data_IF_296850321692
#
_entry.id   IF_296850321692
#
_cell.length_a   1.000
_cell.length_b   1.000
_cell.length_c   1.000
_cell.angle_alpha   90.00
_cell.angle_beta   90.00
_cell.angle_gamma   90.00
#
_symmetry.space_group_name_H-M   'P 1'
#
loop_
_entity.id
_entity.type
_entity.pdbx_description
1 polymer ?
#
# COMPACT_ATOMS: atom_id res chain seq x y z
N UNK A 1 -9.69 6.99 9.95
CA UNK A 1 -8.41 7.26 9.70
C UNK A 1 -8.04 8.10 11.12
N UNK A 2 -8.52 8.37 11.93
CA UNK A 2 -8.42 9.14 13.29
C UNK A 2 -7.47 8.09 14.26
N UNK A 3 -8.02 6.83 14.69
CA UNK A 3 -7.28 5.81 14.89
C UNK A 3 -5.73 5.69 14.90
N UNK A 4 -6.02 5.04 13.64
CA UNK A 4 -4.51 4.17 13.14
C UNK A 4 -3.68 5.28 12.97
N UNK A 5 -3.33 6.63 12.79
CA UNK A 5 -2.96 7.61 12.93
C UNK A 5 -1.86 7.65 14.03
N UNK A 6 -3.06 7.97 15.17
CA UNK A 6 -2.52 8.25 16.41
C UNK A 6 -2.28 6.89 17.46
N UNK A 7 -2.52 6.10 16.80
CA UNK A 7 -1.97 4.51 17.10
C UNK A 7 -0.50 4.72 16.72
N UNK A 8 -0.07 4.91 15.47
CA UNK A 8 1.08 4.29 14.89
C UNK A 8 1.45 5.81 15.54
N UNK A 9 1.24 7.24 15.86
CA UNK A 9 2.00 8.14 16.60
C UNK A 9 2.62 8.01 18.12
N UNK A 10 1.61 7.24 18.65
CA UNK A 10 1.63 6.36 20.05
C UNK A 10 3.06 5.58 20.29
N UNK A 11 3.17 4.44 18.97
CA UNK A 11 4.16 3.61 18.72
C UNK A 11 5.65 3.99 18.60
N UNK A 12 5.59 5.22 17.93
CA UNK A 12 7.02 6.44 17.40
C UNK A 12 7.44 7.10 18.95
N UNK A 13 6.23 7.44 19.94
CA UNK A 13 7.02 7.35 21.51
C UNK A 13 7.22 6.27 22.24
N UNK A 14 6.82 4.82 22.19
CA UNK A 14 7.28 3.93 22.81
C UNK A 14 8.53 3.15 22.49
N UNK A 15 9.52 2.87 23.64
CA UNK A 15 10.64 2.65 23.72
C UNK A 15 10.57 1.18 22.67
N UNK A 16 10.15 0.93 21.54
CA UNK A 16 10.09 -0.32 20.98
C UNK A 16 11.51 -0.97 21.07
N UNK A 17 11.30 -2.27 21.34
CA UNK A 17 12.62 -3.46 21.49
C UNK A 17 12.75 -4.32 19.96
N UNK A 18 14.18 -3.95 19.24
CA UNK A 18 14.28 -4.89 18.55
C UNK A 18 14.06 -6.68 18.19
N UNK A 19 13.21 -6.51 17.41
CA UNK A 19 12.07 -7.56 17.18
C UNK A 19 13.07 -8.05 15.95
N UNK A 20 13.81 -9.83 16.18
CA UNK A 20 14.20 -10.12 15.00
C UNK A 20 13.07 -10.99 14.26
N UNK A 21 13.71 -10.60 12.16
CA UNK A 21 12.69 -11.45 11.52
C UNK A 21 11.29 -10.72 11.79
N UNK A 22 11.26 -9.47 12.02
CA UNK A 22 9.94 -8.69 11.97
C UNK A 22 9.40 -8.20 10.47
N UNK A 23 10.06 -7.89 9.22
CA UNK A 23 9.57 -8.12 8.22
C UNK A 23 8.71 -9.45 7.96
N UNK A 24 9.31 -10.49 8.10
CA UNK A 24 8.67 -11.52 7.35
C UNK A 24 7.43 -12.19 8.66
N UNK A 25 7.23 -11.59 10.08
CA UNK A 25 6.45 -12.33 10.56
C UNK A 25 5.26 -11.03 10.16
N UNK A 26 5.43 -9.77 10.06
CA UNK A 26 4.71 -8.72 9.59
C UNK A 26 3.80 -8.88 8.15
N UNK A 27 4.83 -9.49 7.25
CA UNK A 27 4.28 -9.38 5.57
C UNK A 27 3.33 -10.56 6.11
N UNK A 28 3.93 -11.89 6.52
CA UNK A 28 3.08 -13.26 6.82
C UNK A 28 1.80 -12.85 7.33
N UNK A 29 1.54 -11.75 8.10
CA UNK A 29 0.10 -11.70 9.11
C UNK A 29 -0.74 -10.47 7.99
N UNK A 30 0.33 -10.08 7.47
CA UNK A 30 -0.65 -8.85 6.66
C UNK A 30 -1.38 -10.00 5.26
N UNK A 31 -0.80 -11.45 4.70
CA UNK A 31 -0.94 -12.02 3.58
C UNK A 31 -2.31 -12.50 4.76
N UNK A 32 -2.42 -13.66 5.59
CA UNK A 32 -3.25 -14.13 5.84
C UNK A 32 -4.43 -13.27 6.08
N UNK A 33 -4.54 -12.03 6.92
CA UNK A 33 -5.22 -11.10 6.89
C UNK A 33 -6.21 -10.99 5.51
N UNK A 34 -5.52 -10.46 4.61
CA UNK A 34 -5.98 -10.44 3.35
C UNK A 34 -6.28 -11.16 2.47
N UNK A 35 -6.10 -12.79 3.01
CA UNK A 35 -6.39 -13.79 2.12
C UNK A 35 -7.61 -14.37 2.83
N UNK A 36 -7.92 -13.87 4.16
CA UNK A 36 -9.28 -14.59 4.82
C UNK A 36 -10.39 -13.95 4.03
N UNK A 37 -11.02 -14.96 3.68
CA UNK A 37 -12.34 -15.09 2.63
C UNK A 37 -13.74 -14.14 3.72
N UNK A 38 -14.38 -13.40 2.86
CA UNK A 38 -15.86 -13.20 3.45
C UNK A 38 -16.31 -13.85 4.39
N UNK A 39 -16.62 -13.60 5.50
CA UNK A 39 -16.83 -14.24 6.98
C UNK A 39 -18.41 -14.14 6.27
N UNK A 40 -19.21 -15.14 6.99
CA UNK A 40 -20.69 -14.73 6.62
C UNK A 40 -21.58 -14.45 5.19
N UNK A 41 -22.84 -14.90 5.27
CA UNK A 41 -23.62 -15.14 4.14
C UNK A 41 -24.10 -13.81 3.87
N UNK A 42 -24.95 -13.39 2.45
CA UNK A 42 -25.17 -11.89 2.27
C UNK A 42 -26.48 -11.46 3.40
N UNK A 43 -27.15 -12.06 4.09
CA UNK A 43 -27.89 -12.14 5.18
C UNK A 43 -27.19 -11.78 6.12
N UNK A 44 -25.80 -12.52 6.59
CA UNK A 44 -25.46 -11.72 8.27
C UNK A 44 -24.40 -10.89 7.77
N UNK A 45 -24.18 -9.76 7.07
CA UNK A 45 -23.36 -8.42 7.01
C UNK A 45 -22.33 -8.63 8.29
N UNK A 46 -22.81 -8.62 9.71
CA UNK A 46 -22.10 -8.23 10.60
C UNK A 46 -21.23 -9.02 11.08
N UNK A 47 -20.78 -10.54 10.51
CA UNK A 47 -19.80 -11.32 11.13
C UNK A 47 -18.59 -10.96 10.14
N UNK A 48 -18.83 -10.69 8.78
CA UNK A 48 -17.57 -9.50 8.63
C UNK A 48 -17.65 -8.39 8.87
N UNK A 49 -17.97 -7.90 9.15
CA UNK A 49 -18.07 -6.16 9.49
C UNK A 49 -17.54 -6.32 11.67
N UNK A 50 -17.93 -7.46 12.04
CA UNK A 50 -17.10 -7.66 13.15
C UNK A 50 -15.72 -8.29 13.00
N UNK A 51 -14.98 -9.26 11.88
CA UNK A 51 -14.05 -9.44 11.69
C UNK A 51 -13.47 -8.50 11.17
N UNK A 52 -13.34 -7.30 10.41
CA UNK A 52 -12.94 -6.43 9.79
C UNK A 52 -12.20 -5.29 11.41
N UNK A 53 -13.68 -5.53 11.92
CA UNK A 53 -13.45 -4.18 13.17
C UNK A 53 -12.17 -4.68 13.92
N UNK A 54 -12.05 -5.97 14.33
CA UNK A 54 -11.19 -6.33 15.14
C UNK A 54 -9.76 -6.70 14.25
N UNK A 55 -9.80 -6.76 13.23
CA UNK A 55 -8.94 -6.51 12.51
C UNK A 55 -7.85 -4.55 12.49
N UNK A 56 -9.12 -4.01 12.31
CA UNK A 56 -8.72 -2.69 12.33
C UNK A 56 -8.15 -2.37 13.67
N UNK A 57 -8.42 -2.67 14.24
CA UNK A 57 -8.37 -1.93 16.37
C UNK A 57 -7.30 -2.88 16.84
N UNK A 58 -7.26 -4.27 16.46
CA UNK A 58 -6.24 -4.83 16.95
C UNK A 58 -5.12 -5.44 16.15
N UNK A 59 -5.32 -6.44 15.05
CA UNK A 59 -4.27 -6.75 14.40
C UNK A 59 -3.70 -5.74 13.45
N UNK A 60 -4.10 -4.96 12.94
CA UNK A 60 -3.19 -3.56 12.22
C UNK A 60 -2.38 -3.38 12.75
N UNK A 61 -2.94 -2.71 14.07
CA UNK A 61 -1.83 -1.67 15.47
C UNK A 61 -0.97 -3.01 15.54
N UNK A 62 -0.97 -3.94 15.81
CA UNK A 62 0.12 -5.13 15.93
C UNK A 62 0.78 -5.17 15.00
N UNK A 63 0.34 -5.37 13.51
CA UNK A 63 1.34 -5.38 12.70
C UNK A 63 2.29 -4.31 12.18
N UNK A 64 1.63 -3.12 12.76
CA UNK A 64 2.74 -1.65 12.86
C UNK A 64 3.78 -1.70 13.86
N UNK A 65 2.90 -2.06 15.17
CA UNK A 65 4.33 -1.90 16.11
C UNK A 65 5.07 -3.13 15.80
N UNK A 66 5.29 -4.58 15.94
CA UNK A 66 5.65 -4.97 15.12
C UNK A 66 6.76 -4.84 14.26
N UNK A 67 5.90 -4.12 13.00
CA UNK A 67 6.86 -3.46 11.83
C UNK A 67 7.75 -2.59 12.06
N UNK A 68 7.15 -1.75 12.75
CA UNK A 68 7.92 -0.67 13.17
C UNK A 68 9.64 -1.09 14.30
N UNK A 69 9.00 -2.26 15.37
CA UNK A 69 9.95 -2.47 16.08
C UNK A 69 11.16 -3.46 15.19
N UNK A 70 11.26 -3.80 13.81
CA UNK A 70 11.95 -4.19 12.99
C UNK A 70 12.85 -3.87 12.57
N UNK A 71 14.20 -4.09 12.43
CA UNK A 71 15.05 -3.47 11.55
C UNK A 71 15.47 -4.39 10.02
N UNK A 72 15.34 -3.61 9.02
CA UNK A 72 15.87 -4.45 7.81
C UNK A 72 17.18 -4.27 7.42
N UNK A 73 18.36 -5.68 7.82
CA UNK A 73 19.35 -5.49 8.15
C UNK A 73 20.05 -5.54 6.90
N UNK A 74 19.59 -5.96 5.30
CA UNK A 74 20.24 -6.20 4.11
C UNK A 74 19.76 -5.24 3.36
N UNK A 75 20.80 -4.45 2.49
CA UNK A 75 20.66 -2.98 1.69
C UNK A 75 20.15 -3.20 1.27
N UNK A 76 20.27 -4.64 0.16
CA UNK A 76 19.24 -4.90 -1.03
C UNK A 76 17.38 -4.47 -0.74
N UNK A 77 17.27 -5.05 0.10
CA UNK A 77 16.05 -5.03 0.91
C UNK A 77 15.53 -3.86 1.14
N UNK A 78 16.28 -2.85 2.12
CA UNK A 78 16.03 -1.54 2.58
C UNK A 78 15.99 -0.47 1.13
N UNK A 79 16.60 -1.11 0.04
CA UNK A 79 16.52 -0.16 -1.44
C UNK A 79 15.07 -0.74 -1.56
N UNK A 80 15.08 -1.82 -2.21
CA UNK A 80 13.56 -2.19 -2.87
C UNK A 80 12.25 -1.71 -1.71
N UNK A 81 12.29 -1.90 -0.86
CA UNK A 81 11.18 -1.22 0.23
C UNK A 81 11.14 0.36 -0.22
N UNK A 82 12.16 0.95 -0.36
CA UNK A 82 11.98 2.18 -0.50
C UNK A 82 11.43 2.51 -1.53
N UNK A 83 11.86 2.08 -2.41
CA UNK A 83 11.32 1.86 -4.06
C UNK A 83 10.06 1.42 -4.24
N UNK A 84 9.15 0.73 -3.54
CA UNK A 84 7.63 0.37 -3.21
C UNK A 84 7.25 1.15 -2.73
N UNK A 85 7.89 1.83 -1.62
CA UNK A 85 7.11 3.01 -1.09
C UNK A 85 6.94 4.26 -1.87
N UNK A 86 7.96 5.04 -2.36
CA UNK A 86 7.94 6.12 -3.35
C UNK A 86 6.64 5.95 -4.54
N UNK A 87 7.09 4.60 -5.03
CA UNK A 87 6.45 4.29 -6.17
C UNK A 87 4.35 4.34 -5.83
N UNK A 88 4.51 3.99 -4.54
CA UNK A 88 2.83 3.31 -4.30
C UNK A 88 1.85 4.60 -4.12
N UNK A 89 2.30 6.11 -3.68
CA UNK A 89 1.45 7.23 -4.12
C UNK A 89 1.08 7.40 -5.13
N UNK A 90 2.39 7.11 -6.08
CA UNK A 90 1.94 7.59 -7.94
C UNK A 90 0.35 6.82 -8.18
N UNK A 91 1.29 5.68 -7.98
CA UNK A 91 0.53 4.32 -8.65
C UNK A 91 -0.58 4.08 -8.02
N UNK A 92 -1.39 4.41 -6.53
CA UNK A 92 -2.68 4.57 -6.42
C UNK A 92 -3.59 5.70 -7.19
N UNK A 93 -2.69 6.82 -7.47
CA UNK A 93 -3.66 7.67 -7.71
C UNK A 93 -3.81 7.39 -9.44
N UNK A 94 -2.86 7.01 -10.31
CA UNK A 94 -3.14 6.83 -11.61
C UNK A 94 -3.38 5.89 -12.21
N UNK A 95 -3.82 4.53 -11.43
CA UNK A 95 -3.60 3.16 -11.86
C UNK A 95 -5.65 3.19 -11.40
N UNK A 96 -6.31 3.84 -10.98
CA UNK A 96 -7.73 3.53 -10.84
C UNK A 96 -8.54 3.90 -12.12
N UNK A 97 -8.12 5.14 -13.03
CA UNK A 97 -8.84 5.36 -14.59
C UNK A 97 -8.24 4.59 -15.09
N UNK A 98 -7.23 3.73 -15.47
CA UNK A 98 -6.79 2.36 -15.99
C UNK A 98 -7.45 1.10 -16.15
N UNK A 99 -7.49 1.35 -14.78
CA UNK A 99 -8.30 -0.01 -14.55
C UNK A 99 -9.96 -0.25 -14.85
N UNK A 100 -10.29 1.08 -14.73
CA UNK A 100 -11.64 1.41 -15.12
C UNK A 100 -11.95 1.17 -16.61
N UNK A 101 -11.26 2.03 -17.06
CA UNK A 101 -11.52 1.83 -18.70
C UNK A 101 -11.07 0.18 -19.53
N UNK A 102 -10.39 -0.62 -18.52
CA UNK A 102 -10.26 -2.06 -19.17
C UNK A 102 -11.75 -2.53 -18.57
N UNK A 103 -11.88 -2.26 -17.07
CA UNK A 103 -12.89 -3.49 -17.06
C UNK A 103 -13.96 -2.59 -17.65
N UNK A 104 -14.34 -1.72 -18.21
CA UNK A 104 -15.43 -0.97 -18.55
C UNK A 104 -15.23 -1.83 -20.27
N UNK A 105 -14.13 -1.73 -20.81
CA UNK A 105 -14.32 -2.23 -21.85
C UNK A 105 -14.01 -4.29 -22.09
N UNK A 106 -14.28 -4.73 -20.95
CA UNK A 106 -14.08 -6.49 -21.19
C UNK A 106 -15.59 -6.10 -20.69
N UNK A 107 -16.03 -5.95 -19.84
CA UNK A 107 -17.89 -5.98 -19.59
C UNK A 107 -18.57 -5.77 -20.88
N UNK A 108 -18.15 -4.86 -21.77
CA UNK A 108 -19.12 -4.27 -22.71
C UNK A 108 -19.00 -5.09 -24.25
N UNK A 109 -17.87 -5.58 -24.40
CA UNK A 109 -17.13 -6.19 -25.13
C UNK A 109 -17.44 -8.00 -24.83
N UNK A 110 -17.80 -8.39 -23.53
CA UNK A 110 -17.97 -9.53 -23.16
C UNK A 110 -16.51 -10.85 -23.37
N UNK A 111 -14.96 -9.89 -22.99
CA UNK A 111 -13.85 -10.33 -23.46
C UNK A 111 -13.53 -11.90 -23.45
N UNK A 112 -13.27 -12.65 -23.77
CA UNK A 112 -12.15 -13.66 -23.30
C UNK A 112 -11.33 -13.53 -22.52
N UNK A 113 -10.78 -14.24 -21.41
CA UNK A 113 -9.84 -14.14 -20.67
C UNK A 113 -8.15 -14.25 -21.61
N UNK A 114 -8.62 -15.10 -22.51
CA UNK A 114 -7.03 -14.99 -23.59
C UNK A 114 -7.34 -14.18 -24.54
N UNK A 115 -8.23 -13.42 -24.51
CA UNK A 115 -7.80 -11.93 -25.16
C UNK A 115 -7.39 -10.60 -24.20
N UNK A 116 -8.33 -10.94 -23.19
CA UNK A 116 -7.78 -9.90 -21.99
C UNK A 116 -7.18 -9.86 -21.44
N UNK A 117 -5.97 -10.86 -21.20
CA UNK A 117 -4.67 -11.05 -20.43
C UNK A 117 -3.32 -10.27 -21.38
N UNK A 118 -3.43 -10.28 -22.15
CA UNK A 118 -2.58 -9.57 -22.63
C UNK A 118 -2.40 -7.80 -22.60
N UNK A 119 -3.82 -7.57 -22.85
CA UNK A 119 -4.18 -6.27 -22.85
C UNK A 119 -4.24 -5.63 -21.06
N UNK A 120 -4.49 -6.31 -20.54
CA UNK A 120 -4.39 -6.43 -19.01
C UNK A 120 -2.94 -6.79 -18.52
N UNK A 121 -1.98 -6.98 -19.11
CA UNK A 121 -0.37 -6.81 -18.89
C UNK A 121 -0.17 -6.07 -19.35
N UNK A 122 -0.69 -5.25 -20.48
CA UNK A 122 -0.07 -3.46 -21.44
C UNK A 122 -0.58 -2.74 -20.45
N UNK A 123 -1.77 -2.77 -19.52
CA UNK A 123 -2.14 -1.88 -18.82
C UNK A 123 -1.76 -1.80 -17.47
N UNK A 124 -1.12 -2.79 -17.00
CA UNK A 124 -0.86 -2.57 -16.12
C UNK A 124 0.62 -2.38 -16.06
N UNK A 125 1.51 -2.51 -17.40
CA UNK A 125 3.03 -2.45 -17.43
C UNK A 125 2.90 -0.14 -17.79
N UNK A 126 1.85 -0.45 -18.37
CA UNK A 126 1.38 1.16 -18.46
C UNK A 126 0.71 2.08 -17.68
N UNK A 127 0.17 1.38 -16.07
CA UNK A 127 0.23 1.70 -15.35
C UNK A 127 1.47 2.34 -14.30
N UNK A 128 2.24 1.18 -13.94
CA UNK A 128 3.27 1.37 -13.93
C UNK A 128 4.62 2.31 -14.16
N UNK A 129 4.48 2.57 -15.78
CA UNK A 129 5.29 3.18 -16.32
C UNK A 129 5.08 4.71 -16.08
N UNK A 130 3.43 4.78 -16.18
CA UNK A 130 3.03 6.46 -15.64
C UNK A 130 2.90 6.63 -14.56
N UNK A 131 2.84 5.88 -13.27
CA UNK A 131 3.31 6.32 -11.77
C UNK A 131 4.36 6.59 -11.47
N UNK A 132 5.44 5.65 -12.46
CA UNK A 132 7.21 6.00 -12.25
C UNK A 132 7.59 7.37 -13.15
N UNK A 133 7.02 7.92 -14.34
CA UNK A 133 6.95 8.62 -14.73
C UNK A 133 6.87 9.75 -14.10
N UNK A 134 5.70 9.99 -13.13
CA UNK A 134 4.78 10.81 -12.16
C UNK A 134 5.62 11.26 -11.37
N UNK A 135 6.53 10.03 -10.45
CA UNK A 135 7.54 9.90 -9.15
C UNK A 135 8.72 10.78 -9.80
N UNK A 136 9.30 10.33 -11.03
CA UNK A 136 10.31 11.32 -11.58
C UNK A 136 10.54 12.45 -12.42
N UNK A 137 9.67 12.88 -12.94
CA UNK A 137 9.23 14.06 -13.55
C UNK A 137 8.83 14.91 -12.83
N UNK A 138 7.90 14.71 -11.77
CA UNK A 138 6.94 15.48 -11.23
C UNK A 138 6.83 15.45 -9.89
N UNK A 139 6.89 14.52 -9.22
CA UNK A 139 6.85 14.79 -7.77
C UNK A 139 8.28 14.62 -6.76
N UNK A 140 9.22 14.17 -7.56
CA UNK A 140 10.69 14.26 -7.07
C UNK A 140 11.26 15.80 -6.89
N UNK A 141 11.44 16.22 -8.42
CA UNK A 141 11.68 17.55 -8.68
C UNK A 141 10.69 18.44 -8.13
N UNK A 142 9.53 18.90 -8.11
CA UNK A 142 8.01 19.37 -7.40
C UNK A 142 8.98 19.68 -5.49
N UNK A 143 8.84 18.30 -5.13
CA UNK A 143 8.94 18.10 -3.48
C UNK A 143 10.67 18.55 -3.57
N UNK A 144 11.91 18.39 -3.91
CA UNK A 144 13.08 18.92 -3.52
C UNK A 144 12.88 20.48 -3.93
N UNK A 145 11.98 21.09 -5.39
CA UNK A 145 12.10 22.72 -5.37
C UNK A 145 11.04 23.42 -3.74
N UNK A 146 10.09 22.86 -3.50
CA UNK A 146 9.60 23.07 -2.09
C UNK A 146 10.24 23.18 -0.79
N UNK A 147 11.47 21.85 -1.02
CA UNK A 147 12.43 21.92 0.06
C UNK A 147 12.97 22.85 0.37
N UNK A 148 13.88 23.34 -1.03
CA UNK A 148 14.70 24.75 -0.84
C UNK A 148 14.18 25.35 -0.85
N UNK A 149 12.84 25.62 -1.29
CA UNK A 149 11.95 27.63 -0.72
C UNK A 149 11.64 27.83 0.39
N UNK A 150 10.46 26.46 0.87
CA UNK A 150 9.91 26.75 2.24
C UNK A 150 10.67 26.14 3.41
N UNK A 151 11.59 25.71 3.01
CA UNK A 151 12.13 24.90 4.53
C UNK A 151 13.69 25.61 4.71
N UNK A 152 14.40 25.72 3.98
CA UNK A 152 15.33 26.71 3.44
C UNK A 152 15.76 28.23 3.85
N UNK A 153 14.54 28.85 3.13
CA UNK A 153 13.99 30.00 3.71
C UNK A 153 13.41 30.53 4.84
N UNK A 154 13.02 30.02 5.78
CA UNK A 154 12.75 29.69 7.21
C UNK A 154 14.54 29.81 8.46
N UNK A 155 14.95 29.92 8.47
CA UNK A 155 16.60 30.14 8.91
C UNK A 155 17.26 31.78 8.07
#
# INVERSE_FOLDING_TARGET
MTYPFFAGLLFRLARLRPVQHAFWWCSLAVVVVLAMPRIGSPAQLWQNGLYDALCIIFVFPAIIFFGASGAVRSGAAQRLCRFLGDISYPIYITHYPLIYTYTAWVATHKVSLREGLPVAALVYLAAVALAYGCLKLYDEPVREWLRKRVLVGAV
#
